data_IF_485862023803
#
_entry.id   IF_485862023803
#
_cell.length_a   1.000
_cell.length_b   1.000
_cell.length_c   1.000
_cell.angle_alpha   90.00
_cell.angle_beta   90.00
_cell.angle_gamma   90.00
#
_symmetry.space_group_name_H-M   'P 1'
#
loop_
_entity.id
_entity.type
_entity.pdbx_description
1 polymer ?
#
# COMPACT_ATOMS: atom_id res chain seq x y z
N UNK A 1 -4.76 20.00 3.72
CA UNK A 1 -4.64 18.57 2.67
C UNK A 1 -4.30 17.21 3.77
N UNK A 2 -5.44 16.29 3.37
CA UNK A 2 -5.22 15.11 4.28
C UNK A 2 -4.00 14.54 3.39
N UNK A 3 -2.79 14.25 4.23
CA UNK A 3 -1.55 12.94 4.28
C UNK A 3 -2.04 11.89 3.79
N UNK A 4 -2.93 11.69 4.72
CA UNK A 4 -3.35 9.79 4.75
C UNK A 4 -4.90 9.72 4.67
N UNK A 5 -5.46 8.71 3.61
CA UNK A 5 -6.75 8.44 3.22
C UNK A 5 -6.83 7.28 2.80
N UNK A 6 -8.10 6.43 2.92
CA UNK A 6 -9.16 5.36 3.17
C UNK A 6 -10.13 5.07 2.47
N UNK A 7 -10.02 4.68 0.99
CA UNK A 7 -10.94 4.74 -0.21
C UNK A 7 -11.47 3.32 0.00
N UNK A 8 -12.76 3.15 1.30
CA UNK A 8 -13.13 2.12 1.47
C UNK A 8 -14.67 2.19 0.52
N UNK A 9 -14.36 1.44 -0.85
CA UNK A 9 -15.66 1.61 -1.89
C UNK A 9 -15.80 0.10 -2.24
N UNK A 10 -16.87 -0.08 -2.69
CA UNK A 10 -17.02 -1.56 -3.42
C UNK A 10 -16.54 -2.03 -4.69
N UNK A 11 -16.51 -3.33 -4.97
CA UNK A 11 -15.82 -3.34 -6.57
C UNK A 11 -16.72 -2.58 -7.31
N UNK A 12 -15.73 -2.49 -8.54
CA UNK A 12 -16.53 -1.43 -9.72
C UNK A 12 -16.63 -0.37 -9.53
N UNK A 13 -16.63 0.37 -8.15
CA UNK A 13 -17.29 1.80 -8.22
C UNK A 13 -16.54 2.87 -8.43
N UNK A 14 -15.45 2.48 -8.93
CA UNK A 14 -14.56 3.54 -9.59
C UNK A 14 -13.09 3.83 -8.77
N UNK A 15 -12.97 2.64 -7.91
CA UNK A 15 -11.36 3.07 -6.95
C UNK A 15 -10.36 3.33 -7.62
N UNK A 16 -10.03 2.63 -8.74
CA UNK A 16 -8.73 3.23 -9.18
C UNK A 16 -9.05 4.55 -10.39
N UNK A 17 -10.04 5.22 -10.48
CA UNK A 17 -10.36 5.96 -11.40
C UNK A 17 -9.99 7.29 -9.90
N UNK A 18 -10.30 7.12 -9.07
CA UNK A 18 -10.56 8.12 -7.91
C UNK A 18 -9.28 8.44 -7.50
N UNK A 19 -8.58 7.50 -7.39
CA UNK A 19 -6.91 7.32 -6.89
C UNK A 19 -6.56 8.40 -8.17
N UNK A 20 -6.27 8.00 -9.04
CA UNK A 20 -5.94 8.64 -10.08
C UNK A 20 -6.17 9.97 -10.52
N UNK A 21 -7.07 10.18 -10.08
CA UNK A 21 -7.84 11.61 -10.17
C UNK A 21 -7.18 12.42 -8.84
N UNK A 22 -6.76 11.86 -7.89
CA UNK A 22 -6.14 12.20 -6.82
C UNK A 22 -4.60 12.73 -7.09
N UNK A 23 -4.45 11.52 -7.69
CA UNK A 23 -2.74 11.29 -7.94
C UNK A 23 -2.07 12.80 -9.37
N UNK A 24 -3.81 13.37 -10.03
CA UNK A 24 -3.55 13.99 -11.13
C UNK A 24 -3.56 15.58 -10.14
N UNK A 25 -4.31 15.74 -9.52
CA UNK A 25 -4.53 16.89 -8.55
C UNK A 25 -3.64 17.03 -7.66
N UNK A 26 -2.90 16.41 -7.19
CA UNK A 26 -1.69 16.49 -6.51
C UNK A 26 -0.67 17.14 -7.10
N UNK A 27 -0.18 15.89 -8.25
CA UNK A 27 0.74 16.90 -9.04
C UNK A 27 0.46 18.04 -9.60
N UNK A 28 -0.35 18.18 -10.39
CA UNK A 28 -1.05 19.43 -10.42
C UNK A 28 -0.32 20.62 -9.67
N UNK A 29 -0.77 20.45 -8.57
CA UNK A 29 -0.66 21.54 -7.55
C UNK A 29 0.76 21.46 -7.00
N UNK A 30 1.99 20.56 -7.53
CA UNK A 30 3.48 20.44 -7.26
C UNK A 30 3.52 19.83 -5.94
N UNK A 31 2.34 19.01 -5.17
CA UNK A 31 2.31 18.37 -4.22
C UNK A 31 3.13 17.12 -4.16
N UNK A 32 3.34 16.35 -5.46
CA UNK A 32 3.85 15.02 -5.62
C UNK A 32 4.66 15.24 -6.90
N UNK A 33 5.15 14.26 -7.54
CA UNK A 33 6.36 14.69 -8.58
C UNK A 33 6.21 12.90 -9.39
N UNK A 34 5.62 11.67 -8.21
CA UNK A 34 5.31 10.41 -8.72
C UNK A 34 4.48 10.22 -7.92
N UNK A 35 4.58 8.32 -7.98
CA UNK A 35 3.12 7.61 -7.10
C UNK A 35 3.67 6.14 -7.20
N UNK A 36 3.71 5.03 -6.28
CA UNK A 36 3.75 4.35 -5.97
C UNK A 36 2.66 3.51 -5.59
N UNK A 37 2.17 2.61 -6.85
CA UNK A 37 0.99 1.90 -6.31
C UNK A 37 1.25 0.26 -6.64
N UNK A 38 0.61 -0.34 -5.10
CA UNK A 38 1.03 -1.31 -4.91
C UNK A 38 -0.12 -2.05 -4.90
N UNK A 39 -0.07 -3.42 -5.78
CA UNK A 39 -1.50 -3.90 -5.74
C UNK A 39 -1.01 -5.66 -6.34
N UNK A 40 -1.85 -6.79 -6.02
CA UNK A 40 -2.24 -8.26 -5.96
C UNK A 40 -1.58 -8.41 -6.99
N UNK A 41 -0.90 -9.22 -7.04
CA UNK A 41 0.45 -10.11 -8.26
C UNK A 41 -0.87 -10.95 -9.75
N UNK A 42 -2.02 -10.47 -9.66
CA UNK A 42 -3.07 -11.33 -10.65
C UNK A 42 -3.24 -9.83 -11.29
N UNK A 43 -3.38 -8.72 -10.69
CA UNK A 43 -3.67 -7.67 -11.16
C UNK A 43 -2.72 -6.30 -11.22
N UNK A 44 -1.83 -6.16 -10.76
CA UNK A 44 -0.60 -5.24 -10.66
C UNK A 44 -0.81 -4.61 -11.82
N UNK A 45 -0.05 -5.44 -13.03
CA UNK A 45 0.16 -4.66 -14.64
C UNK A 45 -0.79 -4.24 -15.33
N UNK A 46 -2.28 -4.20 -14.68
CA UNK A 46 -3.45 -3.58 -15.35
C UNK A 46 -3.66 -1.99 -14.63
N UNK A 47 -3.09 -1.99 -13.49
CA UNK A 47 -2.60 -0.22 -13.75
C UNK A 47 -1.76 0.60 -14.35
N UNK A 48 -0.96 -0.22 -14.84
CA UNK A 48 0.11 0.52 -16.15
C UNK A 48 -0.48 0.02 -17.78
N UNK A 49 -1.05 -0.76 -17.59
CA UNK A 49 -1.37 -1.65 -19.01
C UNK A 49 -3.43 -0.70 -19.65
N UNK A 50 -3.76 -0.67 -18.16
CA UNK A 50 -5.13 -0.13 -18.53
C UNK A 50 -5.39 1.16 -17.78
N UNK A 51 -5.22 0.89 -16.52
CA UNK A 51 -6.06 2.19 -15.46
C UNK A 51 -4.87 3.94 -15.71
N UNK A 52 -4.20 3.44 -15.77
CA UNK A 52 -3.67 4.57 -16.00
C UNK A 52 -3.63 5.60 -16.94
N UNK A 53 -3.84 4.67 -18.47
CA UNK A 53 -4.35 4.89 -19.79
C UNK A 53 -5.05 5.67 -19.78
N UNK A 54 -6.06 5.14 -19.31
CA UNK A 54 -7.67 5.74 -19.57
C UNK A 54 -7.90 6.41 -18.38
N UNK A 55 -7.69 6.74 -17.50
CA UNK A 55 -8.07 7.92 -16.52
C UNK A 55 -7.16 9.17 -16.20
N UNK A 56 -5.69 9.05 -16.53
CA UNK A 56 -4.76 10.17 -16.19
C UNK A 56 -5.12 11.27 -17.20
N UNK A 57 -5.35 12.53 -17.33
CA UNK A 57 -5.24 13.38 -18.16
C UNK A 57 -4.31 13.44 -19.44
N UNK A 58 -4.53 13.45 -20.39
CA UNK A 58 -3.50 13.52 -21.85
C UNK A 58 -2.38 14.76 -21.21
N UNK A 59 -3.24 15.63 -20.92
CA UNK A 59 -2.08 16.67 -20.75
C UNK A 59 -1.01 16.90 -19.51
N UNK A 60 -0.92 15.16 -19.09
CA UNK A 60 -0.16 14.80 -17.99
C UNK A 60 0.92 14.12 -18.58
N UNK A 61 2.17 14.38 -18.79
CA UNK A 61 3.46 13.42 -19.31
C UNK A 61 3.57 12.58 -17.76
N UNK A 62 3.51 11.48 -18.54
CA UNK A 62 4.02 10.62 -17.74
C UNK A 62 4.89 9.48 -18.17
N UNK A 63 5.87 8.84 -17.26
CA UNK A 63 6.69 7.24 -17.12
C UNK A 63 6.37 6.68 -16.04
N UNK A 64 6.25 5.44 -16.68
CA UNK A 64 5.85 4.22 -15.93
C UNK A 64 7.02 3.57 -15.83
N UNK A 65 7.16 2.82 -14.84
CA UNK A 65 7.99 1.28 -14.49
C UNK A 65 7.05 0.27 -13.48
N UNK A 66 7.09 -0.64 -14.47
CA UNK A 66 6.64 -2.01 -13.80
C UNK A 66 7.75 -3.08 -13.07
N UNK A 67 7.87 -3.24 -11.88
CA UNK A 67 8.90 -4.11 -11.41
C UNK A 67 8.39 -5.45 -11.58
N UNK A 68 9.72 -6.29 -11.67
CA UNK A 68 9.49 -7.63 -11.90
C UNK A 68 10.76 -8.40 -10.85
N UNK A 69 10.45 -9.79 -10.97
CA UNK A 69 11.39 -10.24 -9.99
C UNK A 69 12.56 -10.95 -11.31
N UNK A 70 12.37 -10.93 -12.30
CA UNK A 70 13.02 -11.08 -12.84
C UNK A 70 13.02 -10.49 -14.52
N UNK A 71 13.18 -9.17 -14.26
CA UNK A 71 12.41 -8.03 -15.37
C UNK A 71 13.55 -8.71 -16.62
N UNK A 72 12.69 -8.21 -18.04
CA UNK A 72 13.31 -7.61 -19.01
C UNK A 72 13.86 -6.83 -19.32
N UNK A 73 14.78 -6.80 -20.35
CA UNK A 73 15.71 -5.23 -20.53
C UNK A 73 15.03 -3.90 -20.53
N UNK A 74 13.88 -4.15 -21.48
CA UNK A 74 12.75 -3.01 -21.47
C UNK A 74 12.50 -2.81 -20.24
N UNK A 75 12.27 -3.28 -18.84
CA UNK A 75 11.21 -3.63 -18.15
C UNK A 75 12.79 -2.55 -16.93
N UNK A 76 13.62 -3.36 -17.35
CA UNK A 76 14.45 -2.54 -16.16
C UNK A 76 15.30 -0.87 -16.86
N UNK A 77 14.99 -0.48 -18.10
CA UNK A 77 15.30 0.40 -18.79
C UNK A 77 13.98 1.47 -18.10
N UNK A 78 13.02 0.97 -18.47
CA UNK A 78 11.83 1.52 -17.72
C UNK A 78 11.93 2.12 -16.31
N UNK A 79 12.72 1.05 -15.76
CA UNK A 79 12.41 1.48 -14.19
C UNK A 79 13.71 2.48 -13.68
N UNK A 80 14.60 2.29 -14.97
CA UNK A 80 15.99 3.31 -14.48
C UNK A 80 15.21 4.83 -15.14
N UNK A 81 14.44 4.86 -16.08
CA UNK A 81 14.42 6.14 -16.80
C UNK A 81 13.38 7.25 -15.48
N UNK A 82 13.03 6.16 -14.03
CA UNK A 82 12.28 6.67 -13.35
C UNK A 82 12.68 7.43 -12.19
N UNK A 83 14.11 7.76 -12.49
CA UNK A 83 15.34 8.08 -11.69
C UNK A 83 16.32 9.36 -12.49
N UNK A 84 15.65 9.76 -13.71
CA UNK A 84 16.47 10.67 -14.50
C UNK A 84 15.44 11.65 -14.17
N UNK A 85 16.31 12.73 -14.34
CA UNK A 85 15.45 13.97 -13.89
C UNK A 85 14.86 14.35 -15.16
N UNK A 86 13.54 14.81 -14.61
CA UNK A 86 12.30 15.08 -15.86
C UNK A 86 10.86 15.91 -15.22
N UNK A 87 10.60 16.95 -16.11
CA UNK A 87 8.88 17.43 -15.24
C UNK A 87 8.06 15.99 -15.38
N UNK A 88 8.24 14.44 -16.37
CA UNK A 88 7.17 13.85 -16.39
C UNK A 88 6.63 13.41 -14.54
N UNK A 89 5.05 13.05 -14.68
CA UNK A 89 4.63 12.44 -13.50
C UNK A 89 5.03 10.81 -13.35
N UNK A 90 5.62 10.37 -12.41
CA UNK A 90 6.34 9.50 -12.03
C UNK A 90 5.70 7.85 -11.78
N UNK A 91 4.99 7.01 -12.31
CA UNK A 91 4.77 5.48 -11.69
C UNK A 91 5.34 4.95 -11.49
N UNK A 92 5.81 4.17 -10.47
CA UNK A 92 6.00 2.78 -9.85
C UNK A 92 4.94 2.04 -9.62
N UNK A 93 4.88 0.74 -10.05
CA UNK A 93 4.08 -0.05 -10.48
C UNK A 93 4.46 -1.40 -9.67
N UNK A 94 4.12 -2.05 -8.42
CA UNK A 94 4.56 -3.02 -7.90
C UNK A 94 3.53 -4.33 -7.24
N UNK A 95 4.42 -5.19 -7.74
CA UNK A 95 2.82 -6.49 -6.80
C UNK A 95 3.40 -6.30 -5.39
N UNK A 96 2.47 -6.91 -4.33
CA UNK A 96 2.79 -6.95 -2.85
C UNK A 96 3.92 -8.24 -2.44
N UNK A 97 4.26 -9.41 -3.11
CA UNK A 97 4.92 -9.93 -3.06
C UNK A 97 6.34 -9.42 -3.21
N UNK A 98 6.56 -8.14 -3.48
CA UNK A 98 7.67 -7.88 -4.21
C UNK A 98 8.73 -8.11 -2.43
N UNK A 99 7.70 -6.99 -1.87
CA UNK A 99 7.68 -6.67 -0.30
C UNK A 99 8.26 -7.66 0.45
N UNK A 100 8.30 -9.17 0.38
CA UNK A 100 8.85 -10.29 0.81
C UNK A 100 10.36 -10.28 0.60
N UNK A 101 10.54 -9.94 -0.78
CA UNK A 101 12.20 -9.91 -1.75
C UNK A 101 13.26 -8.35 -1.16
N UNK A 102 14.37 -8.62 -0.44
CA UNK A 102 15.47 -7.13 -0.20
C UNK A 102 15.43 -6.49 -2.19
N UNK A 103 15.61 -7.30 -2.78
CA UNK A 103 15.29 -6.70 -4.25
C UNK A 103 14.39 -5.59 -4.60
N UNK A 104 13.09 -5.98 -4.10
CA UNK A 104 11.62 -5.26 -4.30
C UNK A 104 11.39 -4.10 -3.33
N UNK A 105 12.07 -4.04 -1.55
CA UNK A 105 12.00 -3.26 -0.71
C UNK A 105 13.04 -2.44 -1.33
N UNK A 106 14.80 -2.80 -1.46
CA UNK A 106 15.14 -1.43 -2.12
C UNK A 106 14.70 -0.81 -3.17
N UNK A 107 14.21 -1.33 -3.97
CA UNK A 107 13.94 -0.48 -5.23
C UNK A 107 12.58 0.58 -4.91
N UNK A 108 12.03 0.11 -3.76
CA UNK A 108 10.46 0.97 -3.50
C UNK A 108 11.99 2.29 -2.64
N UNK A 109 12.25 1.70 -1.78
CA UNK A 109 13.29 2.46 -0.83
C UNK A 109 13.74 3.37 -1.81
N UNK A 110 14.25 3.05 -2.56
CA UNK A 110 15.05 4.24 -3.53
C UNK A 110 13.93 4.93 -3.88
N UNK A 111 13.27 4.82 -4.67
CA UNK A 111 12.25 5.32 -5.63
C UNK A 111 11.31 6.26 -4.55
N UNK A 112 10.96 6.12 -3.19
CA UNK A 112 10.39 6.98 -2.40
C UNK A 112 11.19 7.69 -1.53
N UNK A 113 12.29 7.58 -1.64
CA UNK A 113 13.75 8.96 -1.16
C UNK A 113 14.12 9.81 -2.17
N UNK A 114 13.95 9.17 -3.55
CA UNK A 114 14.27 10.39 -4.71
C UNK A 114 13.72 11.12 -4.99
N UNK A 115 11.82 10.92 -4.50
CA UNK A 115 10.38 11.30 -5.29
C UNK A 115 9.69 12.24 -4.20
N UNK A 116 9.32 12.92 -4.39
CA UNK A 116 8.11 13.26 -4.02
C UNK A 116 6.82 12.44 -4.02
N UNK A 117 6.36 11.57 -3.19
CA UNK A 117 5.84 10.21 -3.59
C UNK A 117 4.63 10.58 -3.27
N UNK A 118 3.21 9.87 -3.97
CA UNK A 118 2.34 9.07 -3.25
C UNK A 118 2.67 7.77 -3.33
N UNK A 119 2.26 7.08 -2.25
CA UNK A 119 2.02 5.69 -1.77
C UNK A 119 0.74 4.86 -1.94
N UNK A 120 0.44 4.13 -2.97
CA UNK A 120 -0.52 3.48 -3.03
C UNK A 120 -0.63 1.87 -2.69
N UNK A 121 -1.68 1.37 -1.91
CA UNK A 121 -1.64 -0.70 -1.86
C UNK A 121 -3.17 -0.54 -2.14
N UNK A 122 -3.16 -0.93 -3.58
CA UNK A 122 -4.86 -1.70 -3.90
C UNK A 122 -5.26 -2.92 -3.21
N UNK A 123 -6.14 -3.36 -2.87
CA UNK A 123 -6.68 -4.63 -2.24
C UNK A 123 -5.45 -4.33 -0.78
N UNK A 124 -5.93 -3.57 0.10
CA UNK A 124 -5.09 -3.34 1.00
C UNK A 124 -5.10 -4.70 2.17
N UNK A 125 -6.64 -5.36 1.89
CA UNK A 125 -6.38 -6.49 2.91
C UNK A 125 -5.19 -7.57 2.98
N UNK A 126 -4.23 -7.57 1.18
CA UNK A 126 -3.20 -7.82 1.50
C UNK A 126 -2.18 -7.92 2.40
N UNK A 127 -2.15 -6.96 3.18
CA UNK A 127 -1.41 -6.28 3.78
C UNK A 127 -2.23 -6.64 5.46
N UNK A 128 -3.40 -7.13 5.76
CA UNK A 128 -3.73 -7.39 6.95
C UNK A 128 -3.25 -7.98 8.30
N UNK A 129 -2.46 -9.01 7.97
CA UNK A 129 -1.61 -9.36 8.63
C UNK A 129 -0.09 -9.19 9.17
N UNK A 130 0.11 -7.99 10.46
CA UNK A 130 1.32 -7.60 10.89
C UNK A 130 2.49 -8.40 11.02
N UNK A 131 2.39 -9.67 11.18
CA UNK A 131 3.90 -10.66 11.41
C UNK A 131 4.41 -10.30 9.89
N UNK A 132 3.43 -10.62 8.83
CA UNK A 132 3.91 -10.99 7.54
C UNK A 132 5.16 -9.74 7.04
N UNK A 133 6.26 -10.67 6.28
CA UNK A 133 7.75 -9.61 6.30
C UNK A 133 6.84 -8.60 5.07
N UNK A 134 6.13 -8.90 4.20
CA UNK A 134 5.84 -7.98 3.49
C UNK A 134 5.08 -6.77 4.09
N UNK A 135 3.71 -6.75 5.17
CA UNK A 135 3.40 -6.13 6.00
C UNK A 135 4.59 -4.74 6.37
N UNK A 136 5.09 -5.44 7.37
CA UNK A 136 5.93 -5.11 7.87
C UNK A 136 7.17 -4.37 7.40
N UNK A 137 7.31 -4.58 5.98
CA UNK A 137 8.08 -3.96 5.09
C UNK A 137 7.89 -2.81 4.50
N UNK A 138 6.48 -2.94 4.12
CA UNK A 138 5.15 -1.57 3.72
C UNK A 138 5.27 -0.64 4.50
N UNK A 139 4.83 -1.12 5.57
CA UNK A 139 4.68 -0.21 7.09
C UNK A 139 6.11 0.86 6.93
N UNK A 140 7.02 0.45 7.33
CA UNK A 140 8.24 0.69 7.60
C UNK A 140 8.49 1.60 6.05
N UNK A 141 8.16 0.98 4.77
CA UNK A 141 8.42 2.27 3.72
C UNK A 141 7.63 3.49 3.85
N UNK A 142 6.21 3.12 4.46
CA UNK A 142 5.22 4.55 3.96
C UNK A 142 5.67 5.12 4.76
N UNK A 143 6.65 5.33 5.96
CA UNK A 143 7.24 6.78 6.34
C UNK A 143 7.82 7.74 5.35
N UNK A 144 8.49 6.88 3.97
CA UNK A 144 9.36 8.09 3.55
C UNK A 144 8.38 8.28 2.91
N UNK A 145 6.97 7.97 2.00
CA UNK A 145 6.01 8.75 1.47
C UNK A 145 5.06 9.87 1.94
N UNK A 146 5.18 11.01 1.16
CA UNK A 146 4.82 12.31 1.03
C UNK A 146 2.81 12.04 1.45
N UNK A 147 2.06 11.11 0.94
CA UNK A 147 1.15 11.07 1.35
C UNK A 147 0.69 9.27 0.70
N UNK A 148 -0.52 9.21 1.65
CA UNK A 148 -0.69 7.42 1.65
C UNK A 148 -1.89 7.24 1.42
N UNK A 149 -2.22 5.93 0.66
CA UNK A 149 -3.07 5.94 0.09
C UNK A 149 -3.77 4.23 0.73
N UNK A 150 -5.18 3.71 1.08
CA UNK A 150 -5.85 2.35 0.76
C UNK A 150 -6.61 2.31 0.00
N UNK A 151 -6.79 1.21 -0.70
CA UNK A 151 -7.73 0.68 -1.22
C UNK A 151 -8.36 -0.44 -1.27
N UNK A 152 -9.46 -0.74 -0.54
CA UNK A 152 -10.06 -1.87 -1.01
C UNK A 152 -11.97 -1.90 -0.54
N UNK A 153 -11.94 -2.92 -1.09
CA UNK A 153 -13.65 -3.22 -0.84
C UNK A 153 -14.31 -3.20 0.68
N UNK A 154 -13.41 -4.04 1.44
CA UNK A 154 -14.05 -5.08 2.55
C UNK A 154 -12.57 -4.84 3.34
N UNK A 155 -12.27 -3.84 3.95
CA UNK A 155 -11.33 -3.79 5.12
C UNK A 155 -10.89 -4.83 6.18
N UNK A 156 -12.63 -5.62 6.68
CA UNK A 156 -12.73 -6.06 7.55
C UNK A 156 -13.05 -7.59 6.94
N UNK A 157 -12.04 -8.64 6.42
CA UNK A 157 -12.84 -9.83 5.81
C UNK A 157 -12.83 -10.95 6.51
N UNK A 158 -12.07 -11.29 7.93
CA UNK A 158 -12.14 -12.44 8.80
C UNK A 158 -11.96 -11.65 10.33
N UNK A 159 -11.77 -10.42 11.02
CA UNK A 159 -11.73 -10.02 11.82
C UNK A 159 -11.32 -8.56 11.98
N UNK A 160 -12.38 -7.86 13.30
CA UNK A 160 -12.00 -6.58 13.45
C UNK A 160 -10.16 -6.30 13.13
N UNK A 161 -9.22 -7.47 13.67
CA UNK A 161 -7.84 -7.19 13.89
C UNK A 161 -7.24 -7.06 11.99
N UNK A 162 -8.01 -7.42 11.64
CA UNK A 162 -7.55 -7.22 10.20
C UNK A 162 -7.27 -5.76 9.46
N UNK A 163 -8.01 -4.48 10.66
CA UNK A 163 -7.75 -3.44 10.27
C UNK A 163 -6.02 -2.59 10.57
N UNK A 164 -6.03 -3.65 11.60
CA UNK A 164 -5.04 -2.59 11.91
C UNK A 164 -3.70 -2.29 11.42
N UNK A 165 -3.30 -3.42 10.36
CA UNK A 165 -1.88 -2.94 9.60
C UNK A 165 -2.44 -2.26 8.10
N UNK A 166 -3.50 -2.00 8.37
CA UNK A 166 -4.27 -1.03 6.97
C UNK A 166 -3.97 0.03 7.63
N UNK A 167 -4.65 0.40 8.81
CA UNK A 167 -4.35 2.10 9.03
C UNK A 167 -2.95 2.43 9.75
N UNK A 168 -2.61 1.01 10.36
CA UNK A 168 -0.93 1.50 10.70
C UNK A 168 -0.05 2.11 9.31
N UNK A 169 0.28 1.52 8.06
CA UNK A 169 0.22 2.10 7.16
C UNK A 169 0.31 3.65 6.84
N UNK A 170 -0.91 3.67 7.17
CA UNK A 170 -1.51 5.37 6.66
C UNK A 170 -0.79 6.29 7.84
N UNK A 171 -0.84 5.46 8.42
CA UNK A 171 -0.51 6.48 9.54
C UNK A 171 -0.57 5.54 11.75
N UNK A 172 0.55 5.26 11.98
CA UNK A 172 0.95 4.96 13.39
C UNK A 172 0.08 5.16 14.50
N UNK A 173 -0.15 6.49 14.41
CA UNK A 173 -0.76 7.12 15.84
C UNK A 173 -2.07 7.16 15.75
N UNK A 174 -3.23 6.76 14.45
CA UNK A 174 -4.25 6.64 13.81
C UNK A 174 -5.68 6.03 15.21
N UNK A 175 -4.99 5.02 15.19
CA UNK A 175 -5.76 3.94 16.27
C UNK A 175 -5.50 4.23 17.78
N UNK A 176 -4.38 4.96 18.01
CA UNK A 176 -4.26 5.22 19.03
C UNK A 176 -3.74 4.52 20.09
N UNK A 177 -3.37 3.11 19.60
CA UNK A 177 -2.60 1.55 19.92
C UNK A 177 -0.92 2.21 19.62
N UNK A 178 -0.18 1.73 20.66
CA UNK A 178 1.59 1.88 20.26
C UNK A 178 2.01 0.35 19.60
N UNK A 179 1.11 -0.38 19.67
CA UNK A 179 1.36 -2.18 18.99
C UNK A 179 0.06 -3.02 18.60
N UNK A 180 0.17 -3.31 17.48
CA UNK A 180 -0.83 -4.16 16.99
C UNK A 180 -1.17 -5.34 18.54
N UNK A 181 -0.67 -5.55 19.34
CA UNK A 181 -0.35 -6.48 20.73
C UNK A 181 -1.29 -5.55 21.83
N UNK A 182 -1.21 -4.26 21.79
CA UNK A 182 -2.29 -3.73 22.34
C UNK A 182 -3.33 -3.46 22.01
N UNK A 183 -3.60 -3.00 20.34
CA UNK A 183 -5.10 -3.32 20.20
C UNK A 183 -5.70 -4.58 19.64
N UNK A 184 -4.90 -5.58 19.70
CA UNK A 184 -5.46 -7.22 20.08
C UNK A 184 -5.69 -6.99 21.39
N UNK A 185 -5.40 -6.79 22.45
CA UNK A 185 -5.56 -7.16 23.98
C UNK A 185 -6.76 -6.49 24.34
N UNK A 186 -7.09 -5.10 23.38
CA UNK A 186 -8.35 -4.13 24.07
C UNK A 186 -9.73 -4.53 23.15
N UNK A 187 -9.31 -5.29 21.57
CA UNK A 187 -10.79 -5.58 21.36
C UNK A 187 -11.00 -7.09 21.48
N UNK A 188 -9.17 -7.78 21.62
CA UNK A 188 -9.98 -9.74 21.01
C UNK A 188 -9.85 -10.21 22.79
N UNK A 189 -10.82 -11.39 22.69
CA UNK A 189 -10.92 -11.70 23.82
C UNK A 189 -9.87 -12.86 23.77
N UNK A 190 -8.37 -13.16 24.16
CA UNK A 190 -7.27 -13.32 24.18
C UNK A 190 -7.57 -14.42 25.52
N UNK A 191 -7.03 -16.03 24.64
CA UNK A 191 -6.79 -16.82 25.66
C UNK A 191 -5.36 -18.21 25.55
N UNK A 192 -4.69 -18.24 26.33
CA UNK A 192 -3.75 -19.12 26.34
C UNK A 192 -3.75 -20.38 25.44
N UNK A 193 -3.45 -20.96 24.73
CA UNK A 193 -3.45 -22.23 24.29
C UNK A 193 -2.10 -23.21 24.34
N UNK A 194 -2.27 -24.42 24.50
CA UNK A 194 -1.37 -25.23 24.44
C UNK A 194 -1.59 -26.55 23.64
N UNK A 195 -0.79 -26.69 22.93
CA UNK A 195 -0.75 -27.97 21.77
C UNK A 195 0.66 -28.52 21.27
N UNK A 196 1.25 -29.46 21.93
CA UNK A 196 2.32 -30.35 21.14
C UNK A 196 3.81 -29.45 22.11
N UNK A 197 3.12 -29.27 23.47
CA UNK A 197 4.25 -28.90 24.17
C UNK A 197 4.46 -27.23 23.71
N UNK A 198 3.89 -26.21 23.04
CA UNK A 198 3.97 -25.06 22.36
C UNK A 198 3.23 -24.40 22.98
N UNK A 199 2.93 -23.41 24.05
CA UNK A 199 2.17 -22.18 24.10
C UNK A 199 2.15 -21.32 23.01
N UNK A 200 0.67 -20.88 22.80
CA UNK A 200 0.44 -19.81 21.46
C UNK A 200 -1.06 -18.93 22.20
N UNK A 201 -1.40 -17.66 22.03
CA UNK A 201 -2.19 -16.73 21.97
C UNK A 201 -3.00 -17.26 20.97
N UNK A 202 -4.56 -17.40 21.32
CA UNK A 202 -5.72 -17.36 20.48
C UNK A 202 -6.58 -16.46 21.02
N UNK A 203 -7.11 -15.91 19.95
CA UNK A 203 -8.16 -14.91 19.73
C UNK A 203 -9.29 -15.97 19.66
N UNK A 204 -10.37 -15.41 20.47
CA UNK A 204 -11.64 -16.58 20.89
C UNK A 204 -13.10 -15.58 20.87
N UNK A 205 -12.62 -14.18 21.02
CA UNK A 205 -14.11 -13.37 20.73
C UNK A 205 -13.65 -12.13 20.34
N UNK A 206 -14.77 -11.11 20.13
CA UNK A 206 -14.06 -9.42 20.24
C UNK A 206 -15.02 -8.85 21.90
N UNK A 207 -14.22 -7.73 22.03
CA UNK A 207 -15.20 -7.30 23.07
C UNK A 207 -14.75 -5.88 22.43
N UNK A 208 -15.63 -4.53 23.02
CA UNK A 208 -15.22 -2.72 22.76
C UNK A 208 -15.74 -2.82 21.12
N UNK A 209 -16.80 -3.27 20.61
CA UNK A 209 -17.10 -3.26 18.57
C UNK A 209 -17.29 -1.63 19.06
N UNK A 210 -18.23 -1.42 19.52
CA UNK A 210 -19.10 0.42 19.91
C UNK A 210 -18.20 1.62 19.58
N UNK A 211 -17.23 1.41 19.82
CA UNK A 211 -15.89 2.42 20.14
C UNK A 211 -15.41 2.71 18.94
#
# INVERSE_FOLDING_TARGET
KQREYAYFMEMGTGKSKVLIDNIAILYGKGAINAALIIAPKGVYRNWSEREIETHLPDCISRRIGVWSASPRKKDQEAILSLFEVSEDLKFLIMNVEAFSTKKGVICAQKFLQTHNALLAVDESTTIKNPKAARTKALVKLAKHASFRRILTGFPITQSPMDIYSQVDLLNPNLLGFSSYYSFQNHYGQVVNRSFGGRSFKQVVGYRNLEE
#
